data_IF_330016404907
#
_entry.id   IF_330016404907
#
_cell.length_a   1.000
_cell.length_b   1.000
_cell.length_c   1.000
_cell.angle_alpha   90.00
_cell.angle_beta   90.00
_cell.angle_gamma   90.00
#
_symmetry.space_group_name_H-M   'P 1'
#
loop_
_entity.id
_entity.type
_entity.pdbx_description
1 polymer ?
#
# COMPACT_ATOMS: atom_id res chain seq x y z
N UNK A 1 3.02 -13.19 -1.88
CA UNK A 1 3.14 -11.45 -2.04
C UNK A 1 1.76 -11.62 -2.62
N UNK A 2 1.40 -11.63 -4.23
CA UNK A 2 0.47 -11.49 -5.42
C UNK A 2 -1.26 -12.49 -4.68
N UNK A 3 -0.83 -13.64 -4.39
CA UNK A 3 -1.85 -14.34 -3.58
C UNK A 3 -2.42 -13.66 -2.81
N UNK A 4 -1.78 -13.42 -1.74
CA UNK A 4 -2.64 -12.46 -0.55
C UNK A 4 -3.57 -11.17 -1.13
N UNK A 5 -3.61 -10.75 -2.09
CA UNK A 5 -4.20 -9.38 -2.78
C UNK A 5 -5.21 -10.13 -3.63
N UNK A 6 -5.26 -11.25 -4.06
CA UNK A 6 -6.14 -11.58 -5.41
C UNK A 6 -7.70 -11.60 -4.79
N UNK A 7 -7.50 -12.20 -3.85
CA UNK A 7 -9.10 -11.86 -3.33
C UNK A 7 -9.78 -10.97 -3.27
N UNK A 8 -8.98 -9.66 -2.44
CA UNK A 8 -9.53 -8.38 -2.33
C UNK A 8 -9.29 -7.31 -3.34
N UNK A 9 -8.72 -8.03 -4.21
CA UNK A 9 -8.70 -7.33 -5.82
C UNK A 9 -9.30 -7.72 -7.16
N UNK A 10 -10.35 -8.93 -6.56
CA UNK A 10 -11.13 -9.36 -7.58
C UNK A 10 -12.45 -9.13 -7.07
N UNK A 11 -12.93 -9.02 -6.27
CA UNK A 11 -14.19 -8.25 -6.49
C UNK A 11 -14.63 -6.35 -6.86
N UNK A 12 -15.85 -6.88 -6.87
CA UNK A 12 -16.40 -5.49 -6.73
C UNK A 12 -16.72 -4.66 -5.91
N UNK A 13 -16.41 -3.48 -5.39
CA UNK A 13 -16.63 -2.72 -4.72
C UNK A 13 -17.50 -1.34 -4.89
N UNK A 14 -17.74 -0.84 -4.01
CA UNK A 14 -18.62 0.37 -3.70
C UNK A 14 -17.54 2.14 -3.11
N UNK A 15 -18.38 2.69 -3.34
CA UNK A 15 -17.48 3.95 -2.14
C UNK A 15 -17.15 3.71 -1.13
N UNK A 16 -18.88 3.16 -0.53
CA UNK A 16 -18.65 2.92 1.12
C UNK A 16 -18.03 1.61 1.24
N UNK A 17 -17.52 1.32 0.47
CA UNK A 17 -16.49 -0.48 0.78
C UNK A 17 -14.59 0.15 0.90
N UNK A 18 -14.63 1.39 0.84
CA UNK A 18 -13.35 2.24 0.41
C UNK A 18 -12.39 1.53 2.06
N UNK A 19 -13.10 2.40 2.97
CA UNK A 19 -12.10 1.74 4.08
C UNK A 19 -12.02 0.63 4.65
N UNK A 20 -13.16 -0.16 4.12
CA UNK A 20 -12.78 -2.00 4.70
C UNK A 20 -11.59 -2.36 3.54
N UNK A 21 -11.74 -1.93 2.46
CA UNK A 21 -10.56 -2.05 1.23
C UNK A 21 -8.98 -1.87 1.89
N UNK A 22 -8.71 -0.41 2.25
CA UNK A 22 -7.74 0.18 2.63
C UNK A 22 -7.30 -0.68 4.33
N UNK A 23 -8.20 -1.41 4.68
CA UNK A 23 -7.99 -2.30 6.10
C UNK A 23 -7.35 -3.28 5.54
N UNK A 24 -8.00 -4.26 4.44
CA UNK A 24 -7.78 -5.33 4.31
C UNK A 24 -6.55 -5.22 3.17
N UNK A 25 -6.03 -4.27 2.58
CA UNK A 25 -4.77 -4.20 1.73
C UNK A 25 -3.46 -3.57 2.79
N UNK A 26 -3.86 -3.23 3.60
CA UNK A 26 -3.02 -2.87 5.36
C UNK A 26 -2.85 -4.08 5.79
N UNK A 27 -3.84 -4.99 6.02
CA UNK A 27 -3.46 -6.14 7.01
C UNK A 27 -2.93 -7.47 6.02
N UNK A 28 -3.10 -7.56 4.79
CA UNK A 28 -2.21 -8.32 3.46
C UNK A 28 -0.94 -7.88 3.69
N UNK A 29 -0.73 -6.54 3.25
CA UNK A 29 0.95 -6.14 3.05
C UNK A 29 1.64 -6.41 4.29
N UNK A 30 1.17 -6.31 5.56
CA UNK A 30 2.00 -6.33 6.98
C UNK A 30 2.09 -8.23 7.22
N UNK A 31 1.25 -8.84 6.73
CA UNK A 31 1.17 -10.21 6.75
C UNK A 31 1.80 -10.89 5.77
N UNK A 32 2.43 -10.26 4.69
CA UNK A 32 3.04 -10.91 3.77
C UNK A 32 4.37 -10.33 3.50
N UNK A 33 4.84 -9.38 4.58
CA UNK A 33 5.88 -9.04 5.11
C UNK A 33 7.02 -10.33 6.28
N UNK A 34 6.91 -11.46 5.72
CA UNK A 34 7.61 -12.39 6.34
C UNK A 34 8.99 -12.76 6.53
N UNK A 35 9.85 -12.41 5.87
CA UNK A 35 11.10 -12.09 6.03
C UNK A 35 11.39 -11.87 7.24
N UNK A 36 12.67 -12.86 7.62
CA UNK A 36 13.59 -12.51 8.69
C UNK A 36 13.93 -10.55 8.79
N UNK A 37 14.09 -9.75 9.33
CA UNK A 37 14.66 -8.70 9.33
C UNK A 37 16.15 -8.59 9.01
N UNK A 38 16.83 -9.18 9.21
CA UNK A 38 18.24 -9.55 8.79
C UNK A 38 18.41 -9.72 7.20
N UNK A 39 17.59 -10.77 6.59
CA UNK A 39 17.36 -11.28 5.12
C UNK A 39 16.44 -10.13 4.46
N UNK A 40 15.59 -9.35 5.20
CA UNK A 40 14.85 -8.39 4.38
C UNK A 40 15.59 -6.99 4.28
N UNK A 41 16.72 -6.87 5.54
CA UNK A 41 17.68 -5.64 4.92
C UNK A 41 18.85 -5.93 3.86
N UNK A 42 19.29 -7.35 4.16
CA UNK A 42 20.16 -7.58 2.85
C UNK A 42 19.95 -7.59 1.61
N UNK A 43 18.86 -7.77 1.16
CA UNK A 43 17.38 -7.84 -0.01
C UNK A 43 17.26 -6.60 -0.44
N UNK A 44 17.17 -5.46 0.95
CA UNK A 44 16.94 -4.11 0.03
C UNK A 44 18.09 -3.40 -0.01
N UNK A 45 19.52 -4.04 1.00
CA UNK A 45 20.76 -3.67 0.14
C UNK A 45 21.07 -3.86 -1.16
N UNK A 46 20.94 -5.17 -1.51
CA UNK A 46 20.29 -5.94 -2.52
C UNK A 46 20.25 -5.01 -4.01
N UNK A 47 18.97 -5.11 -3.75
CA UNK A 47 18.35 -3.93 -4.62
C UNK A 47 18.92 -2.33 -4.97
N UNK A 48 19.09 -1.81 -3.99
CA UNK A 48 20.34 -0.46 -4.55
C UNK A 48 21.78 -0.72 -5.17
N UNK A 49 22.28 -1.89 -5.24
CA UNK A 49 23.19 -2.27 -5.77
C UNK A 49 23.52 -3.08 -7.18
N UNK A 50 22.26 -3.96 -7.24
CA UNK A 50 21.75 -4.41 -8.50
C UNK A 50 20.30 -4.34 -9.52
N UNK A 51 20.11 -3.59 -10.23
CA UNK A 51 19.13 -3.14 -11.21
C UNK A 51 17.89 -3.68 -11.60
N UNK A 52 18.30 -5.03 -11.30
CA UNK A 52 17.71 -6.55 -12.13
C UNK A 52 16.62 -6.41 -11.27
N UNK A 53 17.04 -6.50 -9.53
CA UNK A 53 16.55 -6.69 -8.29
C UNK A 53 15.56 -5.22 -7.92
N UNK A 54 16.12 -4.33 -8.39
CA UNK A 54 15.56 -3.09 -8.26
C UNK A 54 13.90 -3.24 -9.06
N UNK A 55 14.24 -3.59 -10.25
CA UNK A 55 13.24 -3.24 -11.30
C UNK A 55 12.24 -4.48 -11.13
N UNK A 56 12.45 -5.32 -10.41
CA UNK A 56 11.58 -6.50 -9.77
C UNK A 56 10.68 -5.88 -8.67
N UNK A 57 11.11 -4.98 -7.90
CA UNK A 57 10.45 -4.31 -6.74
C UNK A 57 9.36 -2.97 -7.39
N UNK A 58 10.28 -2.24 -8.21
CA UNK A 58 9.13 -1.43 -8.75
C UNK A 58 8.18 -2.02 -9.53
N UNK A 59 8.11 -2.82 -10.19
CA UNK A 59 7.76 -3.48 -11.18
C UNK A 59 6.21 -4.51 -10.03
N UNK A 60 6.61 -5.11 -9.38
CA UNK A 60 5.94 -5.61 -8.52
C UNK A 60 4.79 -4.06 -7.52
N UNK A 61 5.51 -3.28 -7.41
CA UNK A 61 4.76 -2.29 -6.84
C UNK A 61 3.71 -1.39 -7.81
N UNK A 62 4.26 -1.47 -9.27
CA UNK A 62 3.65 -0.77 -10.22
C UNK A 62 2.24 -1.39 -10.57
N UNK A 63 2.73 -2.75 -10.58
CA UNK A 63 1.45 -3.81 -10.93
C UNK A 63 -0.10 -3.84 -9.85
N UNK A 64 0.46 -3.95 -8.66
CA UNK A 64 -0.40 -3.90 -6.92
C UNK A 64 -1.37 -2.30 -7.30
N UNK A 65 -0.31 -1.27 -7.83
CA UNK A 65 -1.26 -0.19 -7.76
C UNK A 65 -2.06 0.12 -8.72
N UNK A 66 -1.67 -0.31 -10.07
CA UNK A 66 -2.36 -0.58 -11.42
C UNK A 66 -3.85 -1.32 -11.08
N UNK A 67 -3.61 -2.13 -10.31
CA UNK A 67 -4.91 -3.44 -10.00
C UNK A 67 -6.01 -2.38 -8.88
N UNK A 68 -5.48 -1.35 -7.95
CA UNK A 68 -6.26 -0.89 -6.76
C UNK A 68 -6.66 -0.03 -7.95
N UNK A 69 -5.70 0.65 -8.57
CA UNK A 69 -6.12 2.09 -9.48
C UNK A 69 -7.62 1.59 -9.68
N UNK A 70 -7.49 0.52 -10.94
CA UNK A 70 -8.60 0.22 -11.97
C UNK A 70 -9.78 -0.26 -11.04
N UNK A 71 -9.72 -1.11 -9.54
CA UNK A 71 -10.65 -1.40 -8.61
C UNK A 71 -11.49 0.16 -8.49
N UNK A 72 -10.70 1.22 -7.84
CA UNK A 72 -11.12 2.52 -7.46
C UNK A 72 -11.44 3.40 -8.33
N UNK A 73 -11.31 3.22 -9.64
CA UNK A 73 -12.40 4.09 -10.74
C UNK A 73 -13.42 3.42 -11.56
N UNK A 74 -13.10 1.66 -11.20
CA UNK A 74 -14.29 1.22 -11.76
C UNK A 74 -15.56 1.37 -10.15
N UNK A 75 -15.40 1.94 -9.57
CA UNK A 75 -15.76 2.25 -7.80
C UNK A 75 -16.42 3.90 -8.08
N UNK A 76 -15.92 4.56 -9.68
CA UNK A 76 -16.55 6.20 -9.44
C UNK A 76 -15.52 6.75 -8.73
N UNK A 77 -14.23 6.43 -8.28
CA UNK A 77 -13.16 7.29 -7.24
C UNK A 77 -13.00 8.12 -8.66
N UNK A 78 -12.24 9.72 -8.20
CA UNK A 78 -11.98 10.39 -9.05
C UNK A 78 -10.34 9.70 -9.54
N UNK A 79 -9.76 10.07 -11.14
CA UNK A 79 -8.84 9.24 -11.12
C UNK A 79 -8.01 10.24 -11.40
N UNK A 80 -8.05 11.78 -10.91
CA UNK A 80 -7.07 13.24 -10.92
C UNK A 80 -6.54 12.41 -9.47
N UNK A 81 -5.11 12.82 -10.11
CA UNK A 81 -3.64 12.32 -9.04
C UNK A 81 -4.13 10.83 -8.30
N UNK A 82 -4.81 9.86 -8.73
CA UNK A 82 -5.09 8.96 -8.10
C UNK A 82 -3.39 7.92 -8.18
N UNK A 83 -2.91 7.73 -9.26
CA UNK A 83 -2.05 7.10 -8.77
C UNK A 83 -0.74 7.69 -8.31
N UNK A 84 -0.49 9.18 -7.40
CA UNK A 84 0.17 9.91 -6.49
C UNK A 84 -0.14 9.31 -5.50
N UNK A 85 -1.55 9.33 -5.20
CA UNK A 85 -2.51 9.27 -4.03
C UNK A 85 -2.10 7.73 -3.63
N UNK A 86 -2.19 7.04 -4.73
CA UNK A 86 -2.30 5.31 -4.17
C UNK A 86 -0.23 5.35 -3.93
N UNK A 87 0.27 6.10 -4.10
CA UNK A 87 2.05 6.07 -4.21
C UNK A 87 2.14 6.26 -2.75
N UNK A 88 1.39 7.32 -2.21
CA UNK A 88 2.05 7.63 -0.92
C UNK A 88 1.07 7.09 0.04
N UNK A 89 -0.14 6.40 -0.65
CA UNK A 89 -0.51 5.53 0.63
C UNK A 89 0.08 4.00 0.70
N UNK A 90 0.63 3.66 -0.82
CA UNK A 90 1.56 2.43 -0.27
C UNK A 90 3.10 3.12 0.64
N UNK A 91 3.50 3.96 0.44
CA UNK A 91 4.44 4.45 1.68
C UNK A 91 4.23 4.45 3.04
N UNK A 92 2.84 4.97 3.20
CA UNK A 92 2.56 5.02 4.65
C UNK A 92 1.87 3.24 5.23
N UNK A 93 1.66 2.58 4.58
CA UNK A 93 1.94 0.80 4.99
C UNK A 93 2.57 0.72 5.17
N UNK A 94 4.55 0.63 4.18
CA UNK A 94 5.53 0.04 3.88
C UNK A 94 6.17 0.55 5.13
N UNK A 95 5.88 1.74 5.30
CA UNK A 95 6.67 2.17 6.67
C UNK A 95 6.14 1.75 7.81
N UNK A 96 4.96 1.49 7.98
CA UNK A 96 4.40 0.68 9.17
C UNK A 96 4.54 -0.95 9.34
N UNK A 97 4.80 -1.69 8.32
CA UNK A 97 5.48 -3.30 8.26
C UNK A 97 6.71 -2.77 8.41
N UNK A 98 7.70 -2.11 7.92
CA UNK A 98 9.29 -1.86 8.67
C UNK A 98 9.15 -1.52 10.09
N UNK A 99 8.30 -0.55 10.57
CA UNK A 99 8.61 -0.41 12.04
C UNK A 99 8.40 -1.44 13.03
N UNK A 100 7.02 -2.46 12.22
CA UNK A 100 6.80 -3.45 12.76
C UNK A 100 7.85 -4.54 12.97
N UNK A 101 8.37 -5.11 11.76
CA UNK A 101 9.52 -6.26 11.68
C UNK A 101 9.95 -6.04 12.10
N UNK A 102 11.41 -4.47 12.49
CA UNK A 102 12.13 -4.08 13.04
C UNK A 102 12.03 -4.18 14.44
N UNK A 103 11.28 -4.38 14.97
CA UNK A 103 10.18 -4.58 16.40
C UNK A 103 10.59 -2.78 17.00
N UNK A 104 10.51 -1.85 16.18
CA UNK A 104 10.71 -0.24 16.57
C UNK A 104 9.00 -0.09 17.24
N UNK A 105 7.77 -0.66 16.57
CA UNK A 105 6.90 -0.56 17.46
C UNK A 105 5.90 -1.67 18.19
N UNK A 106 5.65 -1.94 18.99
CA UNK A 106 4.78 -3.50 19.96
C UNK A 106 3.69 -3.59 19.32
N UNK A 107 2.85 -4.80 19.00
CA UNK A 107 1.61 -4.62 18.82
C UNK A 107 0.32 -4.22 19.33
N UNK A 108 0.42 -3.03 20.17
CA UNK A 108 -0.60 -2.14 20.70
C UNK A 108 -0.26 -1.37 20.11
N UNK A 109 1.07 -0.54 19.67
CA UNK A 109 1.21 0.25 19.00
C UNK A 109 1.21 0.28 17.40
N UNK A 110 0.98 -1.17 16.57
CA UNK A 110 0.93 -1.02 15.56
C UNK A 110 -1.13 -1.28 15.17
N UNK A 111 -1.79 -1.84 16.83
CA UNK A 111 -3.35 -1.93 16.75
C UNK A 111 -3.73 -0.17 16.07
N UNK A 112 -2.82 0.56 17.35
CA UNK A 112 -3.16 2.02 16.42
C UNK A 112 -2.99 2.64 15.59
N UNK A 113 -1.39 2.64 15.01
CA UNK A 113 -0.94 2.74 13.51
C UNK A 113 -1.88 2.61 12.43
N UNK A 114 -2.55 1.43 12.74
CA UNK A 114 -3.01 0.68 11.80
C UNK A 114 -4.51 1.27 11.29
N UNK A 115 -4.91 1.91 12.62
CA UNK A 115 -6.34 2.91 12.62
C UNK A 115 -5.93 4.47 12.29
N UNK A 116 -4.88 4.53 12.23
CA UNK A 116 -4.20 5.82 11.28
C UNK A 116 -4.17 5.95 10.14
N UNK A 117 -3.57 5.06 10.01
CA UNK A 117 -3.01 4.80 8.75
C UNK A 117 -4.39 4.62 7.80
N UNK A 118 -5.24 3.90 8.17
CA UNK A 118 -7.02 3.30 7.54
C UNK A 118 -7.43 5.10 6.79
N UNK A 119 -7.65 5.69 8.26
CA UNK A 119 -8.12 6.79 7.78
C UNK A 119 -7.21 7.72 7.23
N UNK A 120 -5.82 8.32 6.98
CA UNK A 120 -5.20 8.92 6.17
C UNK A 120 -5.20 8.76 5.01
N UNK A 121 -5.25 6.85 4.49
CA UNK A 121 -5.22 6.48 3.12
C UNK A 121 -6.82 6.58 2.76
N UNK A 122 -8.08 6.51 2.84
CA UNK A 122 -9.12 7.04 3.19
C UNK A 122 -9.47 8.63 2.13
N UNK A 123 -8.91 9.05 3.68
CA UNK A 123 -9.11 10.41 3.31
C UNK A 123 -8.36 10.73 2.17
N UNK A 124 -7.34 10.53 1.92
CA UNK A 124 -6.13 10.82 0.85
C UNK A 124 -6.83 10.71 -0.70
N UNK A 125 -7.20 8.94 -0.24
CA UNK A 125 -7.96 8.91 -1.92
C UNK A 125 -9.26 9.74 -2.11
N UNK A 126 -10.27 9.93 -1.28
CA UNK A 126 -11.27 11.17 -1.67
C UNK A 126 -10.98 12.09 -1.54
N UNK A 127 -9.76 12.85 -1.20
CA UNK A 127 -9.20 14.10 -1.12
C UNK A 127 -9.22 14.65 -2.65
N UNK A 128 -10.69 15.67 -3.02
CA UNK A 128 -10.58 16.42 -4.24
C UNK A 128 -9.28 17.81 -4.50
N UNK A 129 -8.68 17.29 -5.62
CA UNK A 129 -7.92 18.01 -5.80
C UNK A 129 -7.57 18.70 -7.00
N UNK A 130 -7.93 19.76 -7.26
CA UNK A 130 -7.68 20.64 -8.11
C UNK A 130 -6.28 20.67 -9.14
N UNK A 131 -5.92 20.15 -10.15
CA UNK A 131 -4.65 20.22 -10.90
C UNK A 131 -4.29 22.00 -11.16
N UNK A 132 -2.95 22.21 -10.07
CA UNK A 132 -2.73 23.58 -10.66
C UNK A 132 -2.71 23.88 -12.04
N UNK A 133 -3.11 24.66 -12.67
CA UNK A 133 -3.19 25.09 -14.18
C UNK A 133 -2.12 26.20 -14.20
N UNK A 134 -0.68 25.80 -14.36
CA UNK A 134 0.14 26.56 -14.86
C UNK A 134 -0.30 27.44 -16.58
#
# INVERSE_FOLDING_TARGET
MESEFRTTLSRQIQKEDLHNLVKELLDALITSHTMNVSAHNEFMALALLDPEIQNYFVAFEARLLAQIKELLISAEFSSCFLEEKLRIAFGIIEQLCHDYIQQIIDEAQLSRSKVVAVQAITSLIEMDVEPEIK
#
